data_IF_876113232979
#
_entry.id   IF_876113232979
#
_cell.length_a   1.000
_cell.length_b   1.000
_cell.length_c   1.000
_cell.angle_alpha   90.00
_cell.angle_beta   90.00
_cell.angle_gamma   90.00
#
_symmetry.space_group_name_H-M   'P 1'
#
loop_
_entity.id
_entity.type
_entity.pdbx_description
1 polymer ?
#
# COMPACT_ATOMS: atom_id res chain seq x y z
N UNK A 1 5.23 -23.45 -3.08
CA UNK A 1 5.88 -22.78 -3.33
C UNK A 1 5.09 -21.61 -2.69
N UNK A 2 5.55 -20.93 -1.46
CA UNK A 2 4.91 -20.08 -0.96
C UNK A 2 4.75 -18.69 -1.49
N UNK A 3 3.26 -18.45 -1.38
CA UNK A 3 2.89 -17.54 -1.75
C UNK A 3 3.13 -15.98 -1.53
N UNK A 4 3.51 -15.55 -2.28
CA UNK A 4 4.63 -14.16 -2.22
C UNK A 4 3.65 -13.04 -2.16
N UNK A 5 3.91 -11.98 -1.22
CA UNK A 5 2.95 -11.23 -0.55
C UNK A 5 2.85 -9.97 -1.74
N UNK A 6 1.56 -9.50 -1.83
CA UNK A 6 1.53 -8.16 -2.74
C UNK A 6 0.28 -7.51 -1.51
N UNK A 7 0.10 -6.28 -2.37
CA UNK A 7 -0.30 -5.08 -1.90
C UNK A 7 -1.28 -4.63 -3.17
N UNK A 8 -2.40 -4.07 -2.59
CA UNK A 8 -3.39 -3.24 -2.96
C UNK A 8 -3.27 -2.24 -2.36
N UNK A 9 -2.59 -1.06 -2.64
CA UNK A 9 -2.47 0.07 -1.45
C UNK A 9 -3.37 1.39 -2.34
N UNK A 10 -3.97 2.06 -1.20
CA UNK A 10 -4.96 3.01 -1.30
C UNK A 10 -5.99 2.38 -2.09
N UNK A 11 -6.30 1.38 -1.18
CA UNK A 11 -7.59 0.35 -2.41
C UNK A 11 -8.95 1.15 -1.87
N UNK A 12 -9.05 1.77 -1.59
CA UNK A 12 -10.43 2.50 -1.19
C UNK A 12 -11.71 1.51 -0.77
N UNK A 13 -12.56 2.07 -1.98
CA UNK A 13 -13.57 0.67 -1.92
C UNK A 13 -13.75 -0.60 -3.12
N UNK A 14 -12.60 -0.74 -3.63
CA UNK A 14 -12.01 -1.67 -4.40
C UNK A 14 -11.73 -2.64 -3.55
N UNK A 15 -12.03 -4.29 -3.93
CA UNK A 15 -11.23 -5.22 -3.41
C UNK A 15 -10.46 -6.23 -4.16
N UNK A 16 -8.87 -6.25 -3.90
CA UNK A 16 -8.18 -7.21 -5.04
C UNK A 16 -7.92 -8.60 -4.48
N UNK A 17 -8.64 -9.45 -5.29
CA UNK A 17 -8.58 -10.80 -5.12
C UNK A 17 -6.58 -11.33 -4.99
N UNK A 18 -6.50 -11.59 -3.90
CA UNK A 18 -5.22 -12.65 -3.38
C UNK A 18 -3.96 -11.35 -3.21
N UNK A 19 -4.28 -10.33 -3.08
CA UNK A 19 -3.56 -9.32 -2.12
C UNK A 19 -4.22 -8.62 -1.02
N UNK A 20 -2.98 -8.27 -0.33
CA UNK A 20 -3.57 -7.32 1.12
C UNK A 20 -4.12 -6.24 0.57
N UNK A 21 -4.85 -5.81 0.67
CA UNK A 21 -6.24 -4.45 0.73
C UNK A 21 -5.42 -3.53 1.68
N UNK A 22 -4.98 -2.38 1.31
CA UNK A 22 -4.93 -1.28 2.48
C UNK A 22 -4.77 -0.45 2.03
N UNK A 23 -5.65 0.64 3.29
CA UNK A 23 -6.33 2.17 2.81
C UNK A 23 -6.02 2.91 4.14
N UNK A 24 -6.02 4.05 3.84
CA UNK A 24 -6.11 4.72 6.06
C UNK A 24 -6.88 5.22 6.21
N UNK A 25 -8.54 5.19 4.86
CA UNK A 25 -9.47 4.85 5.41
C UNK A 25 -10.34 3.33 5.89
N UNK A 26 -10.53 3.48 7.21
CA UNK A 26 -11.51 2.50 7.18
C UNK A 26 -12.69 1.52 6.62
N UNK A 27 -12.72 0.71 5.59
CA UNK A 27 -13.74 0.13 4.53
C UNK A 27 -14.03 -1.25 4.57
N UNK A 28 -15.20 -1.92 4.32
CA UNK A 28 -15.21 -3.41 4.74
C UNK A 28 -14.36 -4.11 3.43
N UNK A 29 -13.75 -3.81 2.73
CA UNK A 29 -13.06 -4.22 1.59
C UNK A 29 -11.46 -4.08 2.46
N UNK A 30 -11.18 -3.50 3.20
CA UNK A 30 -9.75 -3.01 3.99
C UNK A 30 -8.84 -3.98 5.23
N UNK A 31 -8.49 -4.92 4.26
CA UNK A 31 -7.39 -5.69 5.30
C UNK A 31 -6.95 -5.15 6.50
N UNK A 32 -5.56 -4.19 5.94
CA UNK A 32 -5.08 -3.43 7.00
C UNK A 32 -5.29 -1.89 6.73
N UNK A 33 -5.72 -1.51 7.72
CA UNK A 33 -5.61 -0.32 7.91
C UNK A 33 -4.42 0.90 8.14
N UNK A 34 -3.76 1.16 7.34
CA UNK A 34 -2.20 1.61 7.50
C UNK A 34 -1.94 3.25 6.79
N UNK A 35 -0.88 3.93 6.61
CA UNK A 35 -0.61 5.15 5.95
C UNK A 35 -0.10 4.87 5.08
N UNK A 36 -0.05 4.81 3.54
CA UNK A 36 0.99 4.39 2.47
C UNK A 36 2.47 5.16 2.39
N UNK A 37 2.67 6.09 3.29
CA UNK A 37 4.03 6.56 3.72
C UNK A 37 4.53 5.84 4.75
N UNK A 38 4.11 4.87 5.58
CA UNK A 38 4.26 3.87 6.35
C UNK A 38 3.81 2.54 6.56
N UNK A 39 4.35 1.82 5.90
CA UNK A 39 3.72 0.40 6.19
C UNK A 39 4.02 -0.40 6.84
N UNK A 40 3.35 -1.38 7.17
CA UNK A 40 3.53 -1.88 8.32
C UNK A 40 4.49 -3.44 7.84
N UNK A 41 5.13 -3.29 7.10
CA UNK A 41 5.75 -4.56 6.28
C UNK A 41 7.48 -4.60 6.44
N UNK A 42 8.21 -5.65 6.49
CA UNK A 42 9.61 -5.66 6.26
C UNK A 42 10.54 -5.07 5.27
N UNK A 43 11.54 -4.84 5.08
CA UNK A 43 12.08 -4.56 4.42
C UNK A 43 11.90 -6.26 3.24
N UNK A 44 12.01 -5.55 2.32
CA UNK A 44 12.11 -7.03 0.73
C UNK A 44 11.04 -8.27 1.16
N UNK A 45 10.25 -7.51 1.67
CA UNK A 45 8.72 -8.68 2.20
C UNK A 45 7.78 -9.11 1.14
N UNK A 46 7.66 -8.05 0.09
CA UNK A 46 6.78 -7.50 -0.67
C UNK A 46 7.13 -7.68 -2.21
N UNK A 47 6.49 -8.52 -2.83
CA UNK A 47 6.68 -8.73 -4.37
C UNK A 47 6.41 -7.85 -5.00
N UNK A 48 4.98 -7.35 -5.05
CA UNK A 48 4.09 -6.32 -5.78
C UNK A 48 3.83 -5.39 -4.84
N UNK A 49 3.65 -4.03 -5.33
CA UNK A 49 2.68 -3.17 -4.85
C UNK A 49 2.08 -2.84 -6.11
N UNK A 50 0.62 -2.45 -6.07
CA UNK A 50 -0.22 -1.95 -7.08
C UNK A 50 -0.92 -1.03 -6.19
N UNK A 51 -0.93 0.51 -7.15
CA UNK A 51 -2.01 1.53 -6.53
C UNK A 51 -2.83 2.46 -7.38
N UNK A 52 -3.84 2.23 -7.35
CA UNK A 52 -4.45 3.16 -8.07
C UNK A 52 -5.00 4.63 -7.87
N UNK A 53 -4.87 6.07 -8.61
CA UNK A 53 -5.24 6.90 -8.43
C UNK A 53 -4.80 7.57 -6.48
N UNK A 54 -4.03 7.08 -5.90
CA UNK A 54 -3.22 7.02 -4.53
C UNK A 54 -2.49 8.72 -5.02
N UNK A 55 -1.19 8.48 -5.91
CA UNK A 55 -0.46 9.52 -5.67
C UNK A 55 -0.88 11.43 -5.80
N UNK A 56 -2.07 11.62 -6.30
CA UNK A 56 -3.13 12.37 -6.42
C UNK A 56 -3.43 12.86 -4.90
N UNK A 57 -3.84 12.15 -4.29
CA UNK A 57 -3.85 12.28 -2.74
C UNK A 57 -3.01 12.37 -1.56
N UNK A 58 -1.56 12.62 -1.89
CA UNK A 58 -0.24 12.80 -1.44
C UNK A 58 0.17 14.20 -1.79
N UNK A 59 0.43 14.55 -0.38
CA UNK A 59 1.26 16.19 -0.82
C UNK A 59 2.18 15.97 -1.81
N UNK A 60 2.37 16.98 -2.76
CA UNK A 60 3.39 17.17 -3.90
C UNK A 60 4.81 16.58 -3.24
N UNK A 61 5.07 16.99 -1.71
CA UNK A 61 6.27 17.65 -1.28
C UNK A 61 6.36 16.06 -1.01
N UNK A 62 5.64 15.48 -0.48
CA UNK A 62 5.56 13.96 0.26
C UNK A 62 5.64 13.11 -0.52
N UNK A 63 5.79 12.94 -2.21
CA UNK A 63 5.37 11.80 -3.06
C UNK A 63 6.50 11.10 -3.40
N UNK A 64 8.10 12.27 -3.48
CA UNK A 64 9.04 11.48 -3.56
C UNK A 64 9.76 10.75 -2.14
N UNK A 65 9.41 11.19 -1.10
CA UNK A 65 9.97 10.37 -0.22
C UNK A 65 8.78 9.35 0.35
N UNK A 66 7.93 9.56 -0.37
CA UNK A 66 6.83 7.54 -0.36
C UNK A 66 7.43 6.90 -0.70
N UNK A 67 7.63 7.45 -2.33
CA UNK A 67 8.30 6.43 -3.63
C UNK A 67 9.65 6.21 -3.04
N UNK A 68 10.63 6.69 -2.48
CA UNK A 68 11.80 6.17 -2.39
C UNK A 68 11.68 5.21 -1.53
N UNK A 69 11.29 5.01 -0.01
CA UNK A 69 10.60 4.13 1.41
C UNK A 69 11.66 4.63 2.08
N UNK A 70 11.80 3.89 3.08
CA UNK A 70 13.62 3.88 4.23
C UNK A 70 14.59 3.32 3.39
N UNK A 71 15.43 4.34 3.47
CA UNK A 71 16.79 3.31 2.84
C UNK A 71 17.57 3.41 3.96
N UNK A 72 17.43 1.87 4.48
CA UNK A 72 18.53 1.42 5.44
C UNK A 72 19.97 1.23 4.70
#
# INVERSE_FOLDING_TARGET
MEKLLKLHLGCGGAYLEGYVNIDLVKRGVVDIIADARKLPFQNSSVQLIESYHLIEHIPKDEVLPMLKGDRD
#
